data_IF_170026946778
#
_entry.id   IF_170026946778
#
_cell.length_a   1.000
_cell.length_b   1.000
_cell.length_c   1.000
_cell.angle_alpha   90.00
_cell.angle_beta   90.00
_cell.angle_gamma   90.00
#
_symmetry.space_group_name_H-M   'P 1'
#
loop_
_entity.id
_entity.type
_entity.pdbx_description
1 polymer ?
#
# COMPACT_ATOMS: atom_id res chain seq x y z
N UNK A 1 8.54 -3.19 -6.62
CA UNK A 1 8.28 -4.57 -6.25
C UNK A 1 8.03 -5.20 -5.24
N UNK A 2 7.37 -5.87 -4.69
CA UNK A 2 6.95 -6.72 -3.20
C UNK A 2 8.61 -7.39 -3.01
N UNK A 3 8.78 -6.86 -1.84
CA UNK A 3 10.30 -7.73 -1.51
C UNK A 3 9.92 -9.01 -0.42
N UNK A 4 9.98 -10.10 -0.99
CA UNK A 4 10.21 -11.60 0.12
C UNK A 4 10.28 -11.00 1.51
N UNK A 5 9.72 -11.46 2.19
CA UNK A 5 10.09 -11.41 4.17
C UNK A 5 10.24 -12.62 4.43
N UNK A 6 10.21 -13.70 4.01
CA UNK A 6 10.46 -15.19 4.45
C UNK A 6 10.88 -16.10 3.30
N UNK A 7 11.96 -16.88 3.96
CA UNK A 7 12.59 -17.96 3.06
C UNK A 7 11.44 -18.23 1.98
N UNK A 8 10.34 -18.87 2.85
CA UNK A 8 9.26 -19.31 1.83
C UNK A 8 8.75 -18.66 1.12
N UNK A 9 8.89 -17.25 1.45
CA UNK A 9 8.29 -16.28 0.11
C UNK A 9 9.40 -16.09 -1.11
N UNK A 10 10.97 -16.47 -0.70
CA UNK A 10 11.88 -15.69 -1.10
C UNK A 10 11.91 -17.03 -2.36
N UNK A 11 11.68 -18.50 -1.74
CA UNK A 11 11.61 -19.70 -2.53
C UNK A 11 10.64 -19.43 -3.86
N UNK A 12 9.07 -18.76 -3.17
CA UNK A 12 8.30 -18.83 -4.18
C UNK A 12 8.69 -17.60 -5.04
N UNK A 13 9.32 -16.41 -4.81
CA UNK A 13 9.40 -15.25 -6.00
C UNK A 13 10.90 -15.78 -6.90
N UNK A 14 11.05 -16.79 -6.48
CA UNK A 14 12.68 -17.41 -7.57
C UNK A 14 12.03 -18.25 -8.31
N UNK A 15 10.52 -19.08 -7.72
CA UNK A 15 10.13 -19.73 -8.75
C UNK A 15 9.06 -19.20 -9.83
N UNK A 16 8.78 -17.89 -8.88
CA UNK A 16 7.63 -16.84 -10.27
C UNK A 16 8.33 -16.24 -11.59
N UNK A 17 10.14 -15.91 -11.25
CA UNK A 17 10.88 -15.36 -11.50
C UNK A 17 11.39 -16.61 -13.06
N UNK A 18 11.68 -17.53 -12.58
CA UNK A 18 12.03 -18.78 -13.63
C UNK A 18 10.83 -18.98 -14.65
N UNK A 19 9.46 -19.09 -14.63
CA UNK A 19 8.49 -19.27 -15.10
C UNK A 19 7.71 -17.94 -15.76
N UNK A 20 7.64 -16.91 -15.26
CA UNK A 20 6.59 -16.01 -15.66
C UNK A 20 7.90 -14.69 -15.80
N UNK A 21 7.00 -14.15 -16.66
CA UNK A 21 7.52 -12.47 -16.97
C UNK A 21 7.33 -10.91 -15.73
N UNK A 22 8.17 -11.11 -15.18
CA UNK A 22 7.86 -10.64 -14.02
C UNK A 22 7.60 -8.74 -14.16
N UNK A 23 7.93 -8.55 -15.18
CA UNK A 23 7.31 -6.81 -15.57
C UNK A 23 5.97 -6.57 -15.91
N UNK A 24 5.14 -8.18 -16.27
CA UNK A 24 4.23 -8.21 -16.25
C UNK A 24 3.12 -8.20 -15.44
N UNK A 25 3.50 -8.24 -14.00
CA UNK A 25 3.23 -8.77 -12.75
C UNK A 25 2.97 -8.34 -11.19
N UNK A 26 2.03 -8.00 -11.07
CA UNK A 26 2.14 -7.71 -9.56
C UNK A 26 2.14 -8.66 -8.75
N UNK A 27 3.19 -8.53 -7.73
CA UNK A 27 3.38 -9.68 -6.59
C UNK A 27 3.16 -9.22 -5.35
N UNK A 28 1.77 -9.94 -4.41
CA UNK A 28 1.68 -9.96 -3.32
C UNK A 28 1.85 -10.67 -2.08
N UNK A 29 1.39 -10.74 -1.23
CA UNK A 29 1.92 -11.27 -0.25
C UNK A 29 0.73 -11.92 0.44
N UNK A 30 0.48 -13.17 0.97
CA UNK A 30 -1.13 -14.15 1.08
C UNK A 30 -0.82 -14.63 2.32
N UNK A 31 0.95 -14.79 2.37
CA UNK A 31 0.73 -14.91 4.03
C UNK A 31 2.67 -15.46 4.05
N UNK A 32 3.08 -16.14 5.39
CA UNK A 32 4.29 -16.28 5.42
C UNK A 32 4.86 -17.14 4.41
N UNK A 33 3.95 -18.30 3.66
CA UNK A 33 4.52 -18.90 3.12
C UNK A 33 3.83 -18.82 1.61
N UNK A 34 3.46 -18.15 1.49
CA UNK A 34 2.33 -17.77 -0.16
C UNK A 34 2.37 -16.53 -0.50
N UNK A 35 2.42 -16.50 -1.62
CA UNK A 35 2.65 -15.32 -2.19
C UNK A 35 1.32 -15.66 -3.88
N UNK A 36 0.93 -13.96 -4.06
CA UNK A 36 -0.08 -14.78 -5.42
C UNK A 36 0.50 -13.49 -6.34
N UNK A 37 0.47 -13.58 -7.41
CA UNK A 37 0.60 -12.78 -8.73
C UNK A 37 -0.78 -12.75 -9.36
N UNK A 38 -0.92 -11.19 -9.99
CA UNK A 38 -1.67 -11.07 -10.77
C UNK A 38 -1.15 -10.07 -11.99
N UNK A 39 -1.68 -10.38 -13.29
CA UNK A 39 -1.84 -10.09 -14.33
C UNK A 39 -1.86 -8.53 -15.08
N UNK A 40 -2.09 -7.68 -15.93
CA UNK A 40 -2.34 -6.62 -16.40
C UNK A 40 -3.74 -6.65 -16.71
N UNK A 41 -4.52 -7.58 -16.83
CA UNK A 41 -5.83 -7.68 -16.94
C UNK A 41 -6.68 -8.13 -15.90
N UNK A 42 -5.93 -8.75 -14.78
CA UNK A 42 -6.51 -9.03 -13.09
C UNK A 42 -6.42 -10.41 -12.90
N UNK A 43 -6.12 -11.30 -14.02
CA UNK A 43 -5.89 -12.27 -13.81
C UNK A 43 -4.75 -12.79 -12.39
N UNK A 44 -5.43 -14.14 -12.01
CA UNK A 44 -4.63 -14.23 -10.41
C UNK A 44 -4.56 -15.57 -9.99
N UNK A 45 -2.81 -15.54 -9.44
CA UNK A 45 -2.53 -17.21 -8.93
C UNK A 45 -2.02 -17.19 -7.84
N UNK A 46 -2.08 -17.94 -6.88
CA UNK A 46 -1.78 -18.14 -5.89
C UNK A 46 -0.34 -19.01 -5.35
N UNK A 47 0.27 -19.24 -5.01
CA UNK A 47 1.35 -19.92 -4.74
C UNK A 47 1.84 -20.65 -3.54
N UNK A 48 1.97 -21.16 -2.95
CA UNK A 48 2.27 -22.02 -1.24
C UNK A 48 3.75 -22.83 -1.36
N UNK A 49 4.80 -22.51 -0.80
CA UNK A 49 5.63 -23.52 -0.12
C UNK A 49 4.73 -24.56 1.00
N UNK A 50 5.33 -25.84 0.36
CA UNK A 50 5.23 -26.80 1.40
C UNK A 50 5.43 -28.16 1.19
N UNK A 51 6.53 -28.68 1.54
CA UNK A 51 7.10 -30.08 1.93
C UNK A 51 8.43 -29.58 0.78
N UNK A 52 8.74 -28.66 0.56
CA UNK A 52 10.14 -28.25 -0.31
C UNK A 52 9.89 -27.58 -1.40
N UNK A 53 8.64 -27.72 -1.52
CA UNK A 53 7.88 -27.29 -3.47
C UNK A 53 7.25 -26.51 -3.55
N UNK A 54 6.75 -25.54 -4.35
CA UNK A 54 6.10 -24.74 -4.52
C UNK A 54 5.02 -24.94 -4.87
N UNK A 55 3.56 -25.32 -4.75
CA UNK A 55 2.40 -25.75 -5.27
C UNK A 55 1.54 -24.44 -5.27
N UNK A 56 0.65 -24.46 -6.76
CA UNK A 56 -0.86 -23.73 -6.73
C UNK A 56 -1.23 -23.34 -5.30
N UNK A 57 -2.12 -22.57 -4.64
CA UNK A 57 -2.69 -22.09 -3.56
C UNK A 57 -3.97 -21.99 -3.89
N UNK A 58 -5.13 -22.10 -3.06
CA UNK A 58 -6.06 -20.93 -3.11
C UNK A 58 -6.16 -19.84 -3.46
N UNK A 59 -6.55 -18.83 -3.97
CA UNK A 59 -6.89 -17.73 -3.78
C UNK A 59 -7.41 -16.45 -2.60
N UNK A 60 -6.72 -16.00 -1.86
CA UNK A 60 -6.74 -15.52 -0.72
C UNK A 60 -8.52 -15.01 -0.98
N UNK A 61 -9.10 -15.20 -0.24
CA UNK A 61 -10.64 -14.80 0.38
C UNK A 61 -10.69 -13.89 1.54
N UNK A 62 -11.14 -12.65 0.75
CA UNK A 62 -11.18 -11.26 1.72
C UNK A 62 -12.27 -11.05 2.77
N UNK A 63 -12.11 -10.93 4.38
CA UNK A 63 -13.29 -11.33 4.81
C UNK A 63 -14.17 -9.94 4.95
N UNK A 64 -15.26 -10.64 5.28
CA UNK A 64 -16.52 -9.30 4.78
C UNK A 64 -16.21 -8.21 5.62
N UNK A 65 -17.10 -7.35 5.36
CA UNK A 65 -17.20 -5.87 6.22
C UNK A 65 -17.22 -6.32 7.56
N UNK A 66 -18.19 -7.22 8.18
CA UNK A 66 -18.07 -7.30 9.34
C UNK A 66 -17.21 -8.24 10.23
N UNK A 67 -16.86 -9.30 9.40
CA UNK A 67 -15.67 -9.66 10.14
C UNK A 67 -14.44 -8.64 9.95
N UNK A 68 -14.38 -7.74 9.07
CA UNK A 68 -13.05 -6.68 9.25
C UNK A 68 -13.62 -5.82 10.20
N UNK A 69 -14.70 -5.10 10.81
CA UNK A 69 -15.30 -4.58 11.69
C UNK A 69 -15.33 -5.45 13.29
N UNK A 70 -15.24 -6.53 13.39
CA UNK A 70 -15.36 -7.24 14.33
C UNK A 70 -14.19 -7.49 14.90
N UNK A 71 -13.10 -7.61 13.68
CA UNK A 71 -11.39 -7.96 14.09
C UNK A 71 -10.98 -6.62 14.57
N UNK A 72 -10.90 -5.27 13.49
CA UNK A 72 -10.69 -4.21 14.45
C UNK A 72 -10.95 -3.86 15.43
N UNK A 73 -12.51 -3.51 15.86
CA UNK A 73 -13.08 -3.71 17.14
C UNK A 73 -11.96 -3.83 18.46
N UNK A 74 -11.93 -5.76 17.98
CA UNK A 74 -11.45 -6.53 18.99
C UNK A 74 -9.97 -6.65 19.13
N UNK A 75 -9.05 -6.12 18.05
CA UNK A 75 -7.94 -5.49 17.93
C UNK A 75 -7.50 -4.19 19.22
N UNK A 76 -8.63 -3.39 18.76
CA UNK A 76 -8.49 -1.93 19.68
C UNK A 76 -8.62 -1.88 21.02
N UNK A 77 -9.86 -3.13 21.53
CA UNK A 77 -10.22 -3.32 22.49
C UNK A 77 -9.25 -4.09 23.57
N UNK A 78 -7.99 -4.61 22.91
CA UNK A 78 -6.53 -5.32 23.74
C UNK A 78 -5.75 -4.26 24.14
N UNK A 79 -5.57 -3.93 25.60
CA UNK A 79 -4.35 -2.52 25.96
C UNK A 79 -3.41 -3.17 25.52
N UNK A 80 -3.06 -3.90 25.00
CA UNK A 80 -1.59 -4.50 24.53
C UNK A 80 -1.30 -4.33 22.71
N UNK A 81 -2.22 -4.04 22.10
CA UNK A 81 -2.61 -3.48 20.83
C UNK A 81 -1.07 -3.60 20.36
N UNK A 82 0.01 -3.35 19.47
CA UNK A 82 1.07 -2.75 19.08
C UNK A 82 0.48 -1.86 18.46
N UNK A 83 1.56 -0.69 18.11
CA UNK A 83 0.89 0.12 17.59
C UNK A 83 2.32 0.21 16.37
N UNK A 84 1.86 0.25 15.48
CA UNK A 84 2.35 0.57 13.83
C UNK A 84 2.61 2.01 13.06
N UNK A 85 4.42 2.29 12.76
CA UNK A 85 4.48 3.40 12.53
C UNK A 85 4.63 3.48 11.01
N UNK A 86 4.76 2.28 10.21
CA UNK A 86 4.97 2.30 8.82
C UNK A 86 4.14 0.98 8.52
N UNK A 87 3.62 0.66 7.06
CA UNK A 87 3.38 -0.11 6.19
C UNK A 87 4.34 -1.62 6.52
N UNK A 88 5.57 -1.51 6.60
CA UNK A 88 6.37 -2.18 6.61
C UNK A 88 6.63 -3.11 8.76
N UNK A 89 6.19 -2.14 9.32
CA UNK A 89 5.87 -2.35 11.00
C UNK A 89 4.53 -3.75 10.94
N UNK A 90 3.64 -2.82 10.08
CA UNK A 90 2.31 -3.66 9.84
C UNK A 90 2.07 -4.92 8.93
N UNK A 91 3.02 -5.11 8.11
CA UNK A 91 3.18 -6.40 6.97
C UNK A 91 3.90 -7.75 7.90
N UNK A 92 5.28 -6.92 8.83
CA UNK A 92 5.88 -7.92 9.00
C UNK A 92 5.19 -8.09 10.89
N UNK A 93 4.44 -8.32 11.13
CA UNK A 93 3.03 -7.97 12.37
C UNK A 93 2.01 -9.29 11.71
N UNK A 94 1.74 -8.68 10.74
CA UNK A 94 0.68 -9.41 9.95
C UNK A 94 0.86 -11.03 9.75
N UNK A 95 2.12 -10.87 9.06
CA UNK A 95 3.16 -12.35 8.62
C UNK A 95 3.26 -12.88 9.68
N UNK A 96 3.14 -12.40 11.51
CA UNK A 96 3.44 -13.43 12.28
C UNK A 96 2.68 -13.72 13.25
N UNK A 97 1.32 -13.02 12.90
CA UNK A 97 0.36 -13.22 13.89
C UNK A 97 -1.18 -13.54 12.89
N UNK A 98 -1.89 -14.84 13.57
CA UNK A 98 -3.27 -14.71 13.11
C UNK A 98 -4.03 -14.04 12.74
N UNK A 99 -4.67 -13.53 11.40
CA UNK A 99 -5.29 -12.38 11.41
C UNK A 99 -6.29 -13.05 10.12
N UNK A 100 -8.01 -12.71 10.31
CA UNK A 100 -9.09 -13.23 9.18
C UNK A 100 -8.31 -12.54 8.42
N UNK A 101 -7.85 -10.81 7.95
CA UNK A 101 -7.62 -9.99 7.04
C UNK A 101 -6.68 -10.63 6.33
N UNK A 102 -6.83 -9.86 4.73
CA UNK A 102 -5.75 -10.08 3.76
C UNK A 102 -4.88 -8.68 3.81
N UNK A 103 -3.53 -9.08 3.35
CA UNK A 103 -2.79 -8.13 3.36
C UNK A 103 -3.03 -6.74 3.07
N UNK A 104 -3.80 -6.34 1.79
CA UNK A 104 -4.61 -5.22 1.47
C UNK A 104 -5.43 -4.77 2.53
N UNK A 105 -6.23 -5.14 3.39
CA UNK A 105 -7.29 -5.26 4.00
C UNK A 105 -6.64 -4.78 5.48
N UNK A 106 -5.97 -5.50 5.95
CA UNK A 106 -4.58 -4.89 7.07
C UNK A 106 -3.96 -3.89 6.89
N UNK A 107 -3.78 -3.55 5.54
CA UNK A 107 -3.33 -1.72 5.19
C UNK A 107 -4.20 -0.81 5.15
N UNK A 108 -5.28 -1.39 4.84
CA UNK A 108 -6.69 -0.29 4.79
C UNK A 108 -6.39 0.57 3.55
N UNK A 109 -5.76 -0.07 2.14
CA UNK A 109 -5.44 0.69 0.93
C UNK A 109 -6.27 0.19 0.39
N UNK A 110 -7.36 0.94 -0.90
CA UNK A 110 -7.99 1.21 -2.01
C UNK A 110 -6.88 0.41 -3.03
N UNK A 111 -7.61 -0.40 -3.97
CA UNK A 111 -6.92 -1.01 -4.83
C UNK A 111 -6.17 -0.50 -5.39
N UNK A 112 -6.43 0.66 -6.01
CA UNK A 112 -5.37 1.59 -6.72
C UNK A 112 -3.90 2.14 -5.76
N UNK A 113 -4.22 2.26 -4.60
CA UNK A 113 -3.05 2.33 -3.86
C UNK A 113 -2.46 1.07 -3.44
N UNK A 114 -3.53 -0.14 -3.10
CA UNK A 114 -2.64 -1.57 -3.28
C UNK A 114 -1.30 -1.70 -4.37
N UNK A 115 -2.10 -1.44 -5.42
CA UNK A 115 -0.94 -1.61 -6.63
C UNK A 115 -0.11 -0.82 -6.70
N UNK A 116 -0.01 0.24 -6.27
CA UNK A 116 1.02 1.41 -6.58
C UNK A 116 1.95 0.72 -5.85
N UNK A 117 1.98 0.17 -4.11
CA UNK A 117 2.61 0.70 -3.13
C UNK A 117 2.94 -1.25 -3.56
N UNK A 118 2.72 -2.15 -3.81
CA UNK A 118 3.66 -3.31 -4.47
C UNK A 118 4.04 -3.16 -5.66
N UNK A 119 3.86 -2.06 -6.51
CA UNK A 119 5.34 -1.77 -7.76
C UNK A 119 5.71 -0.58 -6.89
N UNK A 120 6.15 0.35 -5.94
CA UNK A 120 7.08 0.95 -5.71
C UNK A 120 8.54 0.01 -5.13
N UNK A 121 9.37 0.15 -5.68
CA UNK A 121 10.64 -0.05 -4.87
C UNK A 121 11.06 0.26 -3.18
N UNK A 122 10.65 1.77 -3.02
CA UNK A 122 10.95 2.47 -2.30
C UNK A 122 9.62 3.24 -2.46
N UNK A 123 9.67 4.08 -0.78
CA UNK A 123 8.53 5.17 -0.85
C UNK A 123 9.17 6.23 -0.52
N UNK A 124 8.31 7.19 -1.02
CA UNK A 124 8.87 8.72 -0.63
C UNK A 124 9.56 9.02 0.76
N UNK A 125 11.09 9.73 0.79
CA UNK A 125 11.25 10.30 2.05
C UNK A 125 10.07 11.72 1.90
N UNK A 126 10.50 12.22 3.06
CA UNK A 126 10.40 13.65 3.04
C UNK A 126 10.72 14.31 2.47
N UNK A 127 11.96 14.67 1.71
CA UNK A 127 12.85 15.34 1.07
C UNK A 127 11.90 15.31 -0.41
N UNK A 128 11.94 14.00 -1.14
CA UNK A 128 10.86 13.82 -1.97
C UNK A 128 9.71 14.87 -1.80
N UNK A 129 8.36 14.13 -0.45
CA UNK A 129 7.43 14.68 -1.01
C UNK A 129 7.63 16.40 -1.12
N UNK A 130 8.44 17.06 -0.52
CA UNK A 130 8.54 18.50 -0.48
C UNK A 130 9.22 18.98 -1.76
N UNK A 131 10.13 18.72 -2.50
CA UNK A 131 10.39 18.43 -4.19
C UNK A 131 9.00 18.20 -5.17
N UNK A 132 8.31 17.09 -4.67
CA UNK A 132 6.99 17.10 -5.62
C UNK A 132 5.97 18.33 -5.22
N UNK A 133 5.48 18.46 -3.84
CA UNK A 133 4.10 19.58 -3.62
C UNK A 133 4.72 20.84 -4.14
N UNK A 134 6.16 20.93 -4.14
CA UNK A 134 6.76 22.03 -4.47
C UNK A 134 6.72 22.42 -6.19
N UNK A 135 6.55 21.55 -6.82
CA UNK A 135 6.12 21.77 -8.37
C UNK A 135 5.00 22.78 -8.24
N UNK A 136 4.33 22.69 -7.77
CA UNK A 136 3.01 22.95 -7.47
C UNK A 136 1.82 22.13 -9.01
N UNK A 137 2.12 21.10 -9.29
CA UNK A 137 1.30 20.47 -10.51
C UNK A 137 2.26 19.26 -10.29
N UNK A 138 1.19 18.16 -10.40
CA UNK A 138 1.66 16.23 -10.24
C UNK A 138 0.55 16.03 -10.50
N UNK A 139 1.74 14.46 -11.38
CA UNK A 139 0.74 13.48 -12.07
C UNK A 139 -0.45 12.90 -10.83
N UNK A 140 -1.41 12.45 -11.50
CA UNK A 140 -1.66 11.53 -10.39
C UNK A 140 -0.92 10.08 -9.88
N UNK A 141 -0.06 9.82 -10.69
CA UNK A 141 0.72 8.51 -10.09
C UNK A 141 1.75 9.17 -8.87
N UNK A 142 1.93 10.73 -9.01
CA UNK A 142 2.73 11.15 -7.94
C UNK A 142 1.67 11.47 -6.62
N UNK A 143 0.90 11.92 -6.87
CA UNK A 143 -0.23 12.06 -5.96
C UNK A 143 -0.60 10.67 -5.10
N UNK A 144 -0.66 9.72 -6.04
CA UNK A 144 -0.59 8.60 -5.14
C UNK A 144 0.74 8.09 -4.51
N UNK A 145 1.98 8.30 -4.88
CA UNK A 145 2.80 7.97 -3.63
C UNK A 145 2.80 9.33 -2.58
N UNK A 146 2.75 10.36 -2.94
CA UNK A 146 2.54 11.49 -1.59
C UNK A 146 0.93 10.38 -0.57
N UNK A 147 0.29 9.96 -1.20
CA UNK A 147 -0.98 9.50 -0.37
C UNK A 147 -0.33 7.85 0.30
N UNK A 148 0.68 7.31 -0.47
CA UNK A 148 1.23 6.22 0.39
C UNK A 148 2.23 6.59 1.51
N UNK A 149 3.33 7.45 1.10
CA UNK A 149 4.09 8.42 2.63
C UNK A 149 3.27 8.90 3.21
N UNK A 150 1.59 9.43 3.19
CA UNK A 150 1.03 10.18 4.36
C UNK A 150 0.79 8.86 5.32
N UNK A 151 0.14 7.76 4.69
CA UNK A 151 -0.64 7.00 5.23
C UNK A 151 0.49 5.79 5.64
N UNK A 152 1.83 6.17 5.46
CA UNK A 152 2.68 4.88 5.99
C UNK A 152 3.22 5.50 7.48
N UNK A 153 2.50 6.07 8.09
CA UNK A 153 2.62 6.62 9.25
C UNK A 153 2.92 8.18 9.51
N UNK A 154 2.72 9.44 8.21
CA UNK A 154 3.02 10.31 8.55
C UNK A 154 1.42 11.48 8.27
N UNK A 155 0.19 10.27 8.37
CA UNK A 155 -0.44 11.22 9.06
C UNK A 155 -0.60 11.60 10.51
N UNK A 156 0.45 11.35 11.39
CA UNK A 156 0.50 11.87 12.51
C UNK A 156 0.30 13.45 12.83
N UNK A 157 -0.29 14.18 12.77
CA UNK A 157 0.18 15.81 12.73
C UNK A 157 0.30 16.25 11.57
N UNK A 158 -0.33 15.40 10.69
CA UNK A 158 -0.78 16.18 9.13
C UNK A 158 -1.77 16.61 8.34
N UNK A 159 -2.32 16.94 7.46
CA UNK A 159 -3.81 16.79 6.89
C UNK A 159 -2.98 16.75 5.10
N UNK A 160 -3.69 15.61 5.02
CA UNK A 160 -3.54 15.85 3.00
C UNK A 160 -5.48 15.75 2.72
N UNK A 161 -5.25 16.31 1.95
CA UNK A 161 -6.77 16.13 1.01
C UNK A 161 -7.11 17.78 -0.09
N UNK A 162 -8.31 17.54 -0.36
CA UNK A 162 -8.78 18.32 -1.48
C UNK A 162 -9.64 19.54 -1.05
N UNK A 163 -9.11 20.52 -0.99
CA UNK A 163 -8.93 21.75 -0.45
C UNK A 163 -10.34 22.74 -1.89
N UNK A 164 -10.06 22.38 -3.32
CA UNK A 164 -11.46 23.27 -3.80
C UNK A 164 -10.77 22.46 -5.39
N UNK A 165 -12.01 23.17 -6.39
CA UNK A 165 -11.37 22.74 -7.84
C UNK A 165 -11.81 24.34 -8.25
N UNK A 166 -11.04 24.39 -9.28
CA UNK A 166 -10.67 25.60 -9.97
C UNK A 166 -10.53 25.48 -11.71
N UNK A 167 -10.54 26.84 -11.86
CA UNK A 167 -10.30 26.50 -13.51
C UNK A 167 -8.81 26.12 -13.85
N UNK A 168 -7.41 25.71 -13.00
CA UNK A 168 -6.73 24.54 -12.68
C UNK A 168 -6.80 23.68 -12.95
N UNK A 169 -7.75 23.12 -12.10
CA UNK A 169 -8.07 21.50 -11.86
C UNK A 169 -8.95 21.36 -10.08
N UNK A 170 -8.15 19.77 -10.12
CA UNK A 170 -8.50 19.47 -8.27
C UNK A 170 -7.42 20.15 -7.60
N UNK A 171 -7.56 21.25 -6.49
CA UNK A 171 -6.56 21.61 -5.77
C UNK A 171 -6.62 21.31 -3.83
N UNK A 172 -5.18 20.32 -4.15
CA UNK A 172 -4.69 19.47 -2.59
C UNK A 172 -3.90 20.91 -1.74
N UNK A 173 -4.10 19.95 -1.01
CA UNK A 173 -3.24 21.11 0.45
C UNK A 173 -2.55 19.83 0.81
N UNK A 174 -1.00 19.60 1.37
CA UNK A 174 -0.69 19.07 2.45
C UNK A 174 -0.37 19.91 3.13
N UNK A 175 -0.37 19.91 4.36
CA UNK A 175 -0.21 20.68 5.78
C UNK A 175 0.44 19.88 6.55
N UNK A 176 1.72 20.18 6.96
CA UNK A 176 2.40 19.63 8.15
C UNK A 176 2.06 20.26 10.20
N UNK A 177 1.97 19.80 10.68
CA UNK A 177 1.93 20.18 12.24
C UNK A 177 0.47 20.83 12.00
N UNK A 178 -0.55 20.48 11.39
CA UNK A 178 -1.87 20.64 11.11
C UNK A 178 -2.18 21.28 12.33
N UNK A 179 -2.85 22.12 12.45
CA UNK A 179 -3.67 22.72 13.53
C UNK A 179 -3.03 23.63 14.60
N UNK A 180 -1.71 23.59 14.57
CA UNK A 180 -0.52 24.13 15.57
C UNK A 180 0.08 25.56 14.92
N UNK A 181 0.94 26.18 16.34
CA UNK A 181 1.16 27.64 15.42
C UNK A 181 2.59 27.53 14.61
N UNK A 182 3.01 26.11 14.27
CA UNK A 182 4.26 25.50 13.67
C UNK A 182 3.64 25.45 11.83
N UNK A 183 2.56 25.56 11.95
CA UNK A 183 1.73 25.08 10.32
C UNK A 183 2.36 25.64 8.79
N UNK A 184 2.97 24.79 8.62
CA UNK A 184 3.44 24.64 7.16
C UNK A 184 2.41 23.94 6.01
N UNK A 185 2.20 24.90 4.82
CA UNK A 185 0.85 24.81 4.08
C UNK A 185 1.35 24.67 2.58
N UNK A 186 1.42 23.81 1.64
CA UNK A 186 1.95 23.17 0.71
C UNK A 186 0.99 23.61 -0.28
N UNK A 187 0.67 23.73 -1.42
CA UNK A 187 -0.62 23.89 -2.18
C UNK A 187 -0.24 23.00 -3.71
N UNK A 188 -0.96 21.93 -3.80
CA UNK A 188 -0.67 21.32 -5.63
C UNK A 188 -1.64 21.22 -6.21
N UNK A 189 -1.61 21.38 -7.49
CA UNK A 189 -3.19 20.51 -8.09
C UNK A 189 -2.73 19.16 -8.61
N UNK A 190 -3.25 17.88 -9.00
CA UNK A 190 -3.19 16.95 -9.34
C UNK A 190 -3.54 17.20 -10.90
N UNK A 191 -2.77 16.61 -11.94
CA UNK A 191 -3.48 17.02 -13.36
C UNK A 191 -3.98 15.98 -13.83
N UNK A 192 -5.66 15.78 -13.95
CA UNK A 192 -6.61 14.65 -14.62
C UNK A 192 -5.39 13.68 -15.93
N UNK A 193 -4.71 12.71 -15.95
CA UNK A 193 -4.38 12.42 -16.78
C UNK A 193 -4.77 11.83 -18.08
N UNK A 194 -4.44 12.88 -18.88
CA UNK A 194 -4.73 13.04 -20.68
C UNK A 194 -5.63 11.32 -20.48
N UNK A 195 -7.12 11.55 -20.61
CA UNK A 195 -7.57 10.46 -21.57
C UNK A 195 -7.11 10.75 -22.70
N UNK A 196 -6.05 9.93 -23.52
CA UNK A 196 -5.35 10.00 -24.20
C UNK A 196 -6.90 9.17 -25.12
N UNK A 197 -7.16 10.34 -26.38
CA UNK A 197 -8.07 10.51 -27.75
C UNK A 197 -7.10 9.29 -28.66
#
# INVERSE_FOLDING_TARGET
MYKPRTIEQFKIMEYIKDNFHMECLLVAPVSRSSLMIQDEIGDRMAFQWMDGHVLEAPLPTPASNQEHLAFIKAFWADPRHPQFMSFDDLTTWWLNNPTPLTHQQILNLPDDLYCRYLECEQLLELDDVLTMVMKERITQTEYQDIRLWFLNGHNGGNWLGLVGVDGDGDRYDLVFNYGTSAEMRYHFYVEDGEDGI
#
